data_IF_615559397148
#
_entry.id   IF_615559397148
#
_cell.length_a   1.000
_cell.length_b   1.000
_cell.length_c   1.000
_cell.angle_alpha   90.00
_cell.angle_beta   90.00
_cell.angle_gamma   90.00
#
_symmetry.space_group_name_H-M   'P 1'
#
loop_
_entity.id
_entity.type
_entity.pdbx_description
1 polymer ?
#
# COMPACT_ATOMS: atom_id res chain seq x y z
N UNK A 1 15.62 3.35 -13.85
CA UNK A 1 15.63 2.85 -12.45
C UNK A 1 16.29 3.65 -11.45
N UNK A 2 15.59 3.84 -10.52
CA UNK A 2 16.09 4.33 -9.06
C UNK A 2 16.92 3.87 -8.65
N UNK A 3 16.99 1.99 -8.59
CA UNK A 3 17.96 0.98 -7.90
C UNK A 3 19.36 1.47 -8.03
N UNK A 4 19.79 2.04 -9.72
CA UNK A 4 20.83 2.32 -10.13
C UNK A 4 22.19 3.08 -9.53
N UNK A 5 21.22 3.62 -8.29
CA UNK A 5 21.97 4.67 -7.87
C UNK A 5 22.83 4.63 -6.12
N UNK A 6 22.08 3.28 -6.09
CA UNK A 6 22.71 2.33 -4.76
C UNK A 6 24.18 2.07 -4.92
N UNK A 7 24.75 1.67 -6.11
CA UNK A 7 26.14 2.09 -6.60
C UNK A 7 26.96 3.00 -5.95
N UNK A 8 26.30 4.57 -5.88
CA UNK A 8 27.07 6.28 -5.62
C UNK A 8 27.27 5.89 -3.84
N UNK A 9 26.15 4.68 -3.63
CA UNK A 9 26.48 4.68 -2.02
C UNK A 9 27.02 3.29 -1.55
N UNK A 10 27.62 2.58 -2.42
CA UNK A 10 28.01 0.98 -2.23
C UNK A 10 27.56 0.12 -1.74
N UNK A 11 25.97 0.11 -1.94
CA UNK A 11 25.15 -0.78 -1.81
C UNK A 11 24.48 -1.12 -2.88
N UNK A 12 23.80 -2.73 -2.27
CA UNK A 12 23.01 -3.08 -3.84
C UNK A 12 21.63 -2.57 -3.75
N UNK A 13 21.30 -2.58 -5.72
CA UNK A 13 19.92 -1.90 -5.40
C UNK A 13 19.27 -3.43 -6.25
N UNK A 14 18.41 -3.06 -6.28
CA UNK A 14 17.08 -3.98 -6.64
C UNK A 14 16.18 -3.32 -7.13
N UNK A 15 15.88 -3.75 -8.55
CA UNK A 15 14.33 -3.26 -9.04
C UNK A 15 13.20 -4.34 -9.21
N UNK A 16 12.16 -4.40 -8.06
CA UNK A 16 11.08 -5.32 -8.62
C UNK A 16 9.87 -4.82 -8.61
N UNK A 17 8.87 -5.66 -9.43
CA UNK A 17 7.55 -5.46 -9.31
C UNK A 17 6.63 -5.25 -8.29
N UNK A 18 6.28 -4.05 -7.49
CA UNK A 18 5.75 -3.74 -6.49
C UNK A 18 4.33 -4.37 -6.28
N UNK A 19 3.70 -4.93 -6.96
CA UNK A 19 2.63 -5.15 -7.11
C UNK A 19 2.43 -6.96 -6.54
N UNK A 20 3.38 -7.43 -6.81
CA UNK A 20 3.48 -8.56 -6.40
C UNK A 20 4.21 -8.73 -5.14
N UNK A 21 3.14 -9.32 -4.30
CA UNK A 21 3.54 -9.62 -2.45
C UNK A 21 4.61 -10.77 -2.25
N UNK A 22 4.45 -12.00 -3.29
CA UNK A 22 5.32 -12.57 -3.15
C UNK A 22 7.16 -12.23 -3.28
N UNK A 23 7.07 -11.29 -4.54
CA UNK A 23 8.67 -10.78 -5.51
C UNK A 23 9.16 -9.51 -4.03
N UNK A 24 8.05 -8.94 -3.19
CA UNK A 24 8.30 -7.72 -2.19
C UNK A 24 9.23 -8.80 -0.63
N UNK A 25 8.02 -9.69 -0.52
CA UNK A 25 8.35 -10.24 0.91
C UNK A 25 9.87 -11.51 0.13
N UNK A 26 10.09 -12.21 -0.53
CA UNK A 26 11.35 -12.75 -0.88
C UNK A 26 12.60 -11.51 -1.25
N UNK A 27 12.29 -10.22 -1.50
CA UNK A 27 13.44 -9.24 -2.02
C UNK A 27 13.80 -8.66 -0.68
N UNK A 28 12.59 -8.19 0.35
CA UNK A 28 12.80 -7.87 1.40
C UNK A 28 13.34 -8.65 2.92
N UNK A 29 12.64 -10.12 2.07
CA UNK A 29 13.48 -10.98 3.56
C UNK A 29 15.00 -11.16 3.07
N UNK A 30 15.44 -11.18 2.05
CA UNK A 30 16.84 -11.57 1.51
C UNK A 30 17.69 -9.94 2.13
N UNK A 31 17.33 -8.96 1.98
CA UNK A 31 17.52 -7.47 2.18
C UNK A 31 18.15 -7.64 3.87
N UNK A 32 16.96 -8.07 4.78
CA UNK A 32 16.52 -7.79 6.11
C UNK A 32 17.89 -8.87 6.22
N UNK A 33 17.93 -10.47 5.86
CA UNK A 33 18.87 -11.20 6.44
C UNK A 33 20.10 -10.69 5.58
N UNK A 34 20.91 -10.00 4.85
CA UNK A 34 22.28 -9.06 4.68
C UNK A 34 22.13 -8.02 5.56
N UNK A 35 21.46 -7.18 6.21
CA UNK A 35 21.80 -6.21 7.13
C UNK A 35 21.56 -7.25 8.34
N UNK A 36 21.18 -7.96 9.27
CA UNK A 36 21.21 -8.76 10.57
C UNK A 36 22.77 -9.34 10.39
N UNK A 37 23.29 -9.69 9.36
CA UNK A 37 24.96 -9.72 8.93
C UNK A 37 25.39 -8.96 8.42
N UNK A 38 25.20 -7.84 9.16
CA UNK A 38 26.32 -6.55 9.31
C UNK A 38 26.45 -5.82 7.83
N UNK A 39 25.55 -6.55 6.62
CA UNK A 39 26.58 -6.14 5.21
C UNK A 39 26.27 -4.86 4.57
N UNK A 40 25.51 -4.38 5.46
CA UNK A 40 24.53 -3.07 5.30
C UNK A 40 23.37 -2.79 4.52
N UNK A 41 23.12 -1.97 4.35
CA UNK A 41 21.79 -1.98 3.64
C UNK A 41 21.55 -2.18 1.97
N UNK A 42 20.35 -1.95 1.92
CA UNK A 42 19.57 -2.27 0.22
C UNK A 42 19.26 -1.66 -0.35
N UNK A 43 19.12 -1.01 -1.38
CA UNK A 43 18.00 0.04 -2.03
C UNK A 43 17.13 -0.91 -2.73
N UNK A 44 15.78 -1.31 -2.75
CA UNK A 44 14.53 -1.81 -3.19
C UNK A 44 13.89 -0.51 -3.99
N UNK A 45 13.88 -0.49 -5.16
CA UNK A 45 12.80 -0.22 -5.92
C UNK A 45 11.63 -0.51 -6.06
N UNK A 46 10.45 -0.51 -5.72
CA UNK A 46 9.15 -1.43 -6.14
C UNK A 46 8.50 -0.40 -7.23
N UNK A 47 8.45 -0.99 -8.20
CA UNK A 47 7.69 -0.39 -9.06
C UNK A 47 6.11 -0.79 -8.77
N UNK A 48 5.41 0.53 -9.11
CA UNK A 48 3.68 0.43 -8.80
C UNK A 48 3.29 1.32 -9.55
N UNK A 49 1.82 1.24 -9.52
CA UNK A 49 1.01 1.61 -10.03
C UNK A 49 0.02 2.35 -9.14
N UNK A 50 -0.38 3.52 -9.07
CA UNK A 50 -1.35 4.05 -8.07
C UNK A 50 -2.60 4.46 -8.51
N UNK A 51 -3.91 3.60 -8.22
CA UNK A 51 -5.18 3.64 -8.94
C UNK A 51 -6.28 4.72 -8.55
N UNK A 52 -5.77 5.46 -7.02
CA UNK A 52 -6.89 6.36 -6.64
C UNK A 52 -6.11 8.00 -6.49
N UNK A 53 -6.21 9.03 -6.99
CA UNK A 53 -5.97 10.29 -6.15
C UNK A 53 -5.60 10.46 -4.75
N UNK A 54 -4.66 11.15 -4.81
CA UNK A 54 -4.24 11.31 -3.00
C UNK A 54 -5.46 12.59 -2.29
N UNK A 55 -5.85 11.96 -0.98
CA UNK A 55 -6.91 11.98 -0.30
C UNK A 55 -7.35 13.29 0.14
N UNK A 56 -6.88 14.38 -0.94
CA UNK A 56 -7.99 15.87 -0.69
C UNK A 56 -9.23 15.53 -0.85
N UNK A 57 -10.06 14.17 -1.11
CA UNK A 57 -11.18 14.65 -1.01
C UNK A 57 -12.27 14.60 0.03
N UNK A 58 -12.34 15.68 1.08
CA UNK A 58 -12.94 15.47 2.06
C UNK A 58 -14.48 15.10 1.63
N UNK A 59 -15.32 14.04 2.20
CA UNK A 59 -16.50 13.41 1.69
C UNK A 59 -17.17 14.26 2.90
N UNK A 60 -18.59 14.97 2.54
CA UNK A 60 -19.19 15.29 3.60
C UNK A 60 -19.91 14.22 4.87
N UNK A 61 -19.78 14.09 5.88
CA UNK A 61 -20.29 12.90 6.71
C UNK A 61 -21.38 12.35 6.09
N UNK A 62 -21.11 10.99 6.38
CA UNK A 62 -22.41 10.14 5.52
C UNK A 62 -22.22 10.16 4.32
N UNK A 63 -21.57 10.30 3.72
CA UNK A 63 -21.28 10.25 2.45
C UNK A 63 -19.89 8.99 1.94
N UNK A 64 -19.68 7.79 1.45
CA UNK A 64 -19.20 7.29 1.67
C UNK A 64 -17.56 8.07 0.77
N UNK A 65 -16.48 7.55 0.74
CA UNK A 65 -15.42 8.00 -0.16
C UNK A 65 -15.16 7.10 -1.20
N UNK A 66 -15.49 7.87 -2.32
CA UNK A 66 -15.38 7.85 -3.13
C UNK A 66 -14.73 8.53 -4.66
N UNK A 67 -13.16 7.63 -4.92
CA UNK A 67 -12.52 8.57 -5.69
C UNK A 67 -13.37 8.26 -7.30
N UNK A 68 -13.73 9.13 -7.90
CA UNK A 68 -14.02 9.41 -8.68
C UNK A 68 -12.59 8.97 -9.97
N UNK A 69 -13.19 8.03 -11.35
CA UNK A 69 -12.46 7.52 -12.02
C UNK A 69 -11.95 8.28 -12.74
N UNK A 70 -12.22 9.49 -13.31
CA UNK A 70 -11.58 10.38 -13.69
C UNK A 70 -10.72 11.80 -13.51
N UNK A 71 -10.84 11.46 -11.95
CA UNK A 71 -9.69 12.29 -11.09
C UNK A 71 -8.35 11.25 -11.11
N UNK A 72 -8.70 10.14 -11.12
CA UNK A 72 -6.88 9.04 -10.90
C UNK A 72 -6.68 9.12 -12.60
N UNK A 73 -7.43 9.36 -13.84
CA UNK A 73 -7.32 9.49 -14.92
C UNK A 73 -6.35 10.79 -14.88
N UNK A 74 -6.74 11.62 -14.60
CA UNK A 74 -6.59 13.47 -14.78
C UNK A 74 -4.57 13.03 -14.30
N UNK A 75 -4.75 12.88 -13.13
CA UNK A 75 -3.65 12.93 -12.27
C UNK A 75 -2.29 12.08 -12.63
N UNK A 76 -2.60 10.90 -13.43
CA UNK A 76 -1.63 9.66 -13.34
C UNK A 76 -1.39 9.21 -14.85
N UNK A 77 -2.01 9.42 -15.52
CA UNK A 77 -2.16 9.69 -16.78
C UNK A 77 -3.49 9.16 -17.94
N UNK A 78 -3.10 8.30 -18.95
CA UNK A 78 -4.03 8.12 -19.85
C UNK A 78 -5.17 7.09 -19.59
N UNK A 79 -6.31 6.78 -20.06
CA UNK A 79 -7.32 5.92 -19.71
C UNK A 79 -6.97 4.37 -19.82
N UNK A 80 -6.06 4.39 -21.07
CA UNK A 80 -5.95 2.73 -21.70
C UNK A 80 -4.33 2.51 -20.24
N UNK A 81 -3.93 3.43 -19.95
CA UNK A 81 -2.98 3.19 -18.49
C UNK A 81 -3.27 2.66 -17.45
N UNK A 82 -4.57 3.16 -16.99
CA UNK A 82 -5.47 3.51 -16.00
C UNK A 82 -6.03 1.90 -16.28
N UNK A 83 -6.95 1.75 -16.86
CA UNK A 83 -7.47 0.59 -17.45
C UNK A 83 -6.30 -0.63 -17.28
N UNK A 84 -5.38 -0.87 -18.10
CA UNK A 84 -4.25 -1.93 -17.66
C UNK A 84 -3.88 -1.75 -16.15
N UNK A 85 -3.74 -0.84 -15.38
CA UNK A 85 -3.53 -0.84 -14.21
C UNK A 85 -4.56 -1.49 -13.38
N UNK A 86 -5.44 -0.78 -13.40
CA UNK A 86 -7.41 -1.46 -12.68
C UNK A 86 -6.92 -3.23 -12.95
N UNK A 87 -6.65 -3.56 -14.30
CA UNK A 87 -6.32 -5.39 -14.27
C UNK A 87 -5.76 -6.16 -13.61
N UNK A 88 -4.06 -4.75 -13.48
CA UNK A 88 -3.55 -5.52 -12.26
C UNK A 88 -2.88 -5.36 -10.61
N UNK A 89 -4.63 -5.09 -10.31
CA UNK A 89 -4.61 -4.49 -9.04
C UNK A 89 -3.84 -5.59 -8.13
N UNK A 90 -3.43 -5.72 -7.56
CA UNK A 90 -2.41 -6.61 -6.48
C UNK A 90 -3.58 -7.81 -5.56
N UNK A 91 -4.48 -6.74 -5.04
CA UNK A 91 -5.17 -7.58 -4.15
C UNK A 91 -5.84 -8.62 -5.30
N UNK A 92 -6.65 -8.03 -5.94
CA UNK A 92 -7.73 -9.36 -6.74
C UNK A 92 -6.70 -10.66 -7.00
N UNK A 93 -5.77 -10.15 -7.92
CA UNK A 93 -4.54 -10.99 -8.24
C UNK A 93 -3.97 -11.71 -7.53
N UNK A 94 -3.57 -11.45 -6.38
CA UNK A 94 -3.03 -12.77 -5.10
C UNK A 94 -3.98 -13.34 -4.62
N UNK A 95 -5.00 -12.48 -4.07
CA UNK A 95 -6.62 -13.21 -3.93
C UNK A 95 -6.70 -14.82 -5.19
N UNK A 96 -6.64 -14.41 -6.46
CA UNK A 96 -6.80 -15.71 -7.10
C UNK A 96 -5.98 -16.47 -7.34
N UNK A 97 -4.73 -15.69 -7.16
CA UNK A 97 -3.24 -17.11 -7.22
C UNK A 97 -3.73 -17.51 -5.99
N UNK A 98 -3.73 -17.47 -4.78
CA UNK A 98 -3.55 -18.34 -3.37
C UNK A 98 -4.96 -19.35 -3.75
N UNK A 99 -6.24 -18.90 -4.42
CA UNK A 99 -7.20 -19.72 -4.66
C UNK A 99 -7.11 -20.95 -5.62
N UNK A 100 -6.34 -20.66 -6.81
CA UNK A 100 -5.81 -21.20 -7.76
C UNK A 100 -4.39 -22.51 -7.28
N UNK A 101 -3.81 -21.83 -6.56
CA UNK A 101 -2.29 -22.51 -5.83
C UNK A 101 -3.10 -23.70 -4.43
N UNK A 102 -4.70 -23.75 -4.35
CA UNK A 102 -5.28 -24.11 -2.84
C UNK A 102 -4.72 -24.02 -2.02
N UNK A 103 -4.12 -22.76 -1.91
CA UNK A 103 -3.44 -22.07 -0.40
C UNK A 103 -4.75 -21.93 0.73
N UNK A 104 -6.25 -21.55 -0.01
CA UNK A 104 -7.28 -21.13 -0.03
C UNK A 104 -8.76 -21.07 -0.35
N UNK A 105 -9.74 -20.93 0.28
CA UNK A 105 -11.03 -21.17 -0.57
C UNK A 105 -11.76 -19.81 -0.74
N UNK A 106 -12.35 -19.40 -1.94
CA UNK A 106 -13.14 -18.35 -2.48
C UNK A 106 -13.89 -17.67 -0.85
N UNK A 107 -14.41 -19.03 -0.17
CA UNK A 107 -15.30 -18.70 0.97
C UNK A 107 -14.19 -17.82 2.18
N UNK A 108 -12.95 -18.53 2.21
CA UNK A 108 -11.96 -17.74 3.17
C UNK A 108 -11.40 -16.44 2.86
N UNK A 109 -11.28 -16.40 1.56
CA UNK A 109 -11.17 -14.88 0.76
C UNK A 109 -11.83 -13.92 0.89
N UNK A 110 -13.17 -14.23 0.93
CA UNK A 110 -14.07 -13.47 1.73
C UNK A 110 -14.56 -13.10 3.04
N UNK A 111 -14.29 -13.69 3.92
CA UNK A 111 -14.41 -13.94 5.05
C UNK A 111 -13.11 -12.91 5.49
N UNK A 112 -11.81 -13.02 4.76
CA UNK A 112 -10.69 -11.91 5.44
C UNK A 112 -11.11 -10.60 4.43
N UNK A 113 -11.60 -10.40 3.54
CA UNK A 113 -11.55 -9.31 2.96
C UNK A 113 -12.96 -8.63 3.80
N UNK A 114 -14.03 -9.43 4.19
CA UNK A 114 -15.12 -8.71 5.16
C UNK A 114 -14.56 -7.86 7.26
N UNK A 115 -13.54 -9.26 7.29
CA UNK A 115 -13.00 -9.19 8.38
C UNK A 115 -12.07 -7.50 8.36
N UNK A 116 -11.38 -7.65 7.03
CA UNK A 116 -10.82 -6.34 7.03
C UNK A 116 -11.70 -4.55 7.08
N UNK A 117 -12.81 -5.57 6.23
CA UNK A 117 -13.61 -3.62 6.17
C UNK A 117 -14.20 -3.71 7.47
N UNK A 118 -14.45 -4.62 8.23
CA UNK A 118 -15.56 -4.62 9.52
C UNK A 118 -14.92 -3.85 10.21
N UNK A 119 -13.20 -4.14 10.44
CA UNK A 119 -11.88 -3.36 11.50
C UNK A 119 -11.73 -2.03 10.92
N UNK A 120 -11.67 -1.58 9.19
CA UNK A 120 -11.81 -0.25 8.82
C UNK A 120 -12.73 0.69 9.07
N UNK A 121 -14.31 0.03 9.95
CA UNK A 121 -15.43 0.79 9.77
C UNK A 121 -14.81 1.30 11.18
N UNK A 122 -14.92 -0.15 12.59
CA UNK A 122 -14.52 -0.12 13.45
C UNK A 122 -13.18 1.40 13.91
N UNK A 123 -12.05 1.53 13.02
CA UNK A 123 -11.00 2.37 12.98
C UNK A 123 -11.92 3.84 12.43
N UNK A 124 -13.27 4.30 11.30
CA UNK A 124 -13.74 5.25 11.02
C UNK A 124 -14.41 5.36 12.46
N UNK A 125 -15.44 4.81 12.94
CA UNK A 125 -15.65 5.13 14.43
C UNK A 125 -15.41 5.40 15.52
N UNK A 126 -14.00 5.07 15.82
CA UNK A 126 -13.14 5.22 16.87
C UNK A 126 -12.85 6.55 16.55
N UNK A 127 -12.07 7.07 14.74
CA UNK A 127 -11.64 8.64 15.06
C UNK A 127 -12.53 9.17 14.85
N UNK A 128 -13.93 9.24 14.70
CA UNK A 128 -15.34 10.19 14.48
C UNK A 128 -15.82 10.72 16.21
N UNK A 129 -16.01 9.34 16.86
CA UNK A 129 -16.02 9.57 18.26
C UNK A 129 -15.08 9.98 18.95
N UNK A 130 -13.26 9.95 18.94
CA UNK A 130 -12.75 10.11 19.43
C UNK A 130 -12.73 11.71 19.83
N UNK A 131 -12.49 12.17 20.88
CA UNK A 131 -12.04 13.47 21.26
C UNK A 131 -10.85 14.17 20.91
N UNK A 132 -11.48 15.47 20.55
CA UNK A 132 -10.14 16.68 20.21
C UNK A 132 -9.26 16.47 21.68
N UNK A 133 -7.69 16.84 21.21
CA UNK A 133 -6.69 16.90 21.99
C UNK A 133 -7.02 18.51 22.71
N UNK A 134 -6.54 18.63 23.81
CA UNK A 134 -6.98 19.25 25.16
C UNK A 134 -5.80 20.69 24.26
N UNK A 135 -5.82 21.52 24.15
CA UNK A 135 -5.53 22.80 23.61
C UNK A 135 -3.76 22.69 23.75
N UNK A 136 -3.46 22.59 25.12
CA UNK A 136 -1.86 22.53 26.09
C UNK A 136 -0.74 21.27 25.22
N UNK A 137 -1.93 19.89 24.96
CA UNK A 137 -0.94 19.24 23.91
C UNK A 137 -0.54 19.67 22.92
N UNK A 138 -0.96 20.35 22.21
CA UNK A 138 -0.34 21.28 21.10
C UNK A 138 1.33 21.64 21.39
N UNK A 139 1.62 21.99 22.89
CA UNK A 139 3.09 22.31 22.95
C UNK A 139 3.80 20.91 23.59
N UNK A 140 3.05 19.97 23.62
CA UNK A 140 3.61 18.42 24.36
C UNK A 140 4.60 18.18 22.76
N UNK A 141 4.77 17.19 23.09
CA UNK A 141 6.12 16.48 22.59
C UNK A 141 6.35 17.11 21.06
N UNK A 142 6.59 18.52 21.02
CA UNK A 142 7.63 19.01 19.71
C UNK A 142 8.96 18.87 19.91
N UNK A 143 9.30 18.86 21.23
CA UNK A 143 11.00 18.52 21.15
C UNK A 143 10.96 17.24 22.44
N UNK A 144 11.11 16.41 21.46
CA UNK A 144 12.19 14.76 22.25
C UNK A 144 13.30 15.42 23.64
#
# INVERSE_FOLDING_TARGET
>A
DLSVKAKAYSMPGVTIDGGDPVAVYETVGAAMERARRGEGPTLIESKVYRLSAHGNLIAPPGVPLHYPEHEAIAVFGDREQYEAALKGDPVPQFRGRLVNDGVMTNEQAEEILKAARDEMQEAVTFGVESPFPENDEALAYVYA
#
